data_IF_311121282453
#
_entry.id   IF_311121282453
#
_cell.length_a   1.000
_cell.length_b   1.000
_cell.length_c   1.000
_cell.angle_alpha   90.00
_cell.angle_beta   90.00
_cell.angle_gamma   90.00
#
_symmetry.space_group_name_H-M   'P 1'
#
loop_
_entity.id
_entity.type
_entity.pdbx_description
1 polymer ?
#
# COMPACT_ATOMS: atom_id res chain seq x y z
N UNK A 1 23.47 30.34 16.22
CA UNK A 1 23.49 28.97 16.91
C UNK A 1 22.19 28.41 17.09
N UNK A 2 22.01 27.75 16.24
CA UNK A 2 20.15 26.86 16.23
C UNK A 2 20.31 25.97 17.54
N UNK A 3 19.35 26.59 18.26
CA UNK A 3 19.10 25.53 18.81
C UNK A 3 17.98 23.95 18.35
N UNK A 4 19.42 23.11 18.26
CA UNK A 4 18.61 22.35 17.56
C UNK A 4 17.40 21.19 18.72
N UNK A 5 16.65 21.36 18.20
CA UNK A 5 15.25 20.24 18.09
C UNK A 5 16.25 19.32 18.08
N UNK A 6 15.73 17.69 18.78
CA UNK A 6 16.18 16.78 18.52
C UNK A 6 15.43 16.38 17.00
N UNK A 7 16.56 15.79 16.01
CA UNK A 7 16.00 14.85 14.59
C UNK A 7 15.52 13.76 15.29
N UNK A 8 14.35 13.81 14.44
CA UNK A 8 13.14 12.24 14.50
C UNK A 8 14.21 11.48 13.37
N UNK A 9 14.23 10.47 14.47
CA UNK A 9 14.74 9.17 14.36
C UNK A 9 13.71 8.42 13.17
N UNK A 10 14.07 8.18 11.64
CA UNK A 10 13.24 7.59 11.04
C UNK A 10 13.97 5.99 10.31
N UNK A 11 13.34 4.93 10.43
CA UNK A 11 13.61 3.91 9.68
C UNK A 11 13.30 3.59 8.21
N UNK A 12 13.93 3.55 6.72
CA UNK A 12 13.19 3.15 5.71
C UNK A 12 12.88 1.58 5.76
N UNK A 13 11.62 0.71 5.15
CA UNK A 13 11.15 -0.44 4.75
C UNK A 13 10.43 -0.52 3.55
N UNK A 14 11.51 -0.36 2.35
CA UNK A 14 10.84 -0.99 1.38
C UNK A 14 11.73 -1.42 0.21
N UNK A 15 11.23 -2.75 -0.51
CA UNK A 15 11.70 -3.68 -1.11
C UNK A 15 12.68 -2.78 -2.57
N UNK A 16 12.03 -1.80 -2.88
CA UNK A 16 12.67 -1.09 -3.95
C UNK A 16 13.78 0.03 -3.56
N UNK A 17 14.88 -0.73 -4.14
CA UNK A 17 15.81 0.10 -3.74
C UNK A 17 15.86 1.58 -4.15
N UNK A 18 15.54 1.86 -5.52
CA UNK A 18 15.59 3.22 -5.77
C UNK A 18 14.51 4.16 -5.23
N UNK A 19 13.67 3.39 -4.45
CA UNK A 19 12.36 4.28 -3.69
C UNK A 19 13.33 4.40 -2.35
N UNK A 20 13.87 3.67 -2.00
CA UNK A 20 14.44 3.96 -0.15
C UNK A 20 15.11 4.97 -0.52
N UNK A 21 16.12 5.01 -1.59
CA UNK A 21 17.07 5.77 -1.98
C UNK A 21 16.55 7.50 -2.16
N UNK A 22 15.63 7.51 -2.51
CA UNK A 22 14.95 8.65 -2.79
C UNK A 22 13.90 8.87 -1.72
N UNK A 23 13.79 8.47 -1.15
CA UNK A 23 13.40 8.66 0.70
C UNK A 23 13.82 9.22 1.23
N UNK A 24 15.59 8.27 1.38
CA UNK A 24 16.56 9.11 2.07
C UNK A 24 16.98 10.23 1.72
N UNK A 25 17.01 10.64 0.67
CA UNK A 25 17.59 11.99 -0.03
C UNK A 25 16.43 12.89 -0.03
N UNK A 26 15.30 12.78 -0.08
CA UNK A 26 14.22 13.38 0.74
C UNK A 26 14.20 14.13 2.29
N UNK A 27 14.44 12.91 2.91
CA UNK A 27 14.46 13.20 4.33
C UNK A 27 15.66 13.69 5.01
N UNK A 28 17.00 13.14 4.65
CA UNK A 28 18.20 14.19 4.76
C UNK A 28 18.13 15.47 4.11
N UNK A 29 17.39 15.55 3.08
CA UNK A 29 17.57 17.26 2.39
C UNK A 29 16.30 18.31 3.41
N UNK A 30 15.59 17.46 4.15
CA UNK A 30 14.68 18.18 5.56
C UNK A 30 14.96 18.46 6.69
N UNK A 31 15.58 19.68 7.09
CA UNK A 31 16.14 19.97 8.63
C UNK A 31 14.73 18.94 9.17
N UNK A 32 15.20 17.71 10.80
CA UNK A 32 14.79 17.78 11.69
C UNK A 32 14.26 16.27 11.67
N UNK A 33 14.93 15.74 10.41
CA UNK A 33 14.98 14.07 10.61
C UNK A 33 16.03 13.51 9.64
N UNK A 34 16.54 12.61 10.90
CA UNK A 34 17.73 11.59 10.56
C UNK A 34 17.63 9.98 10.30
N UNK A 35 18.02 9.53 8.70
CA UNK A 35 17.65 8.04 8.34
C UNK A 35 18.59 7.34 9.04
N UNK A 36 18.39 6.76 10.08
CA UNK A 36 19.66 6.04 11.09
C UNK A 36 19.02 4.68 10.59
N UNK A 37 18.40 3.97 9.63
CA UNK A 37 18.64 2.59 8.72
C UNK A 37 17.18 2.81 7.98
N UNK A 38 18.10 1.41 6.92
CA UNK A 38 16.78 1.04 5.91
C UNK A 38 17.21 -0.13 5.48
N UNK A 39 15.97 -1.09 5.07
CA UNK A 39 15.98 -2.80 4.55
C UNK A 39 15.02 -2.61 3.75
N UNK A 40 15.01 -3.66 3.25
CA UNK A 40 13.55 -3.83 1.97
C UNK A 40 13.46 -5.55 2.51
N UNK A 41 13.56 -5.81 3.91
CA UNK A 41 12.62 -6.77 4.62
C UNK A 41 11.70 -6.61 5.98
N UNK A 42 10.79 -7.10 5.67
CA UNK A 42 9.96 -6.76 6.61
C UNK A 42 10.73 -7.60 8.31
N UNK A 43 10.68 -8.55 7.73
CA UNK A 43 11.23 -9.48 8.97
C UNK A 43 12.95 -8.47 9.92
N UNK A 44 13.17 -8.32 8.62
CA UNK A 44 14.59 -7.71 8.96
C UNK A 44 14.18 -6.26 10.08
N UNK A 45 13.07 -5.74 9.30
CA UNK A 45 12.88 -3.79 9.91
C UNK A 45 12.06 -4.57 11.23
N UNK A 46 11.20 -5.37 11.84
CA UNK A 46 10.83 -6.09 12.90
C UNK A 46 12.07 -5.64 13.76
N UNK A 47 13.06 -6.76 13.72
CA UNK A 47 14.63 -6.95 14.28
C UNK A 47 15.13 -5.19 14.68
N UNK A 48 15.17 -4.71 13.27
CA UNK A 48 15.21 -3.33 13.58
C UNK A 48 14.94 -2.22 14.33
N UNK A 49 13.83 -2.20 14.27
CA UNK A 49 12.92 -1.30 15.11
C UNK A 49 12.81 -1.92 16.55
N UNK A 50 13.27 -3.16 17.21
CA UNK A 50 13.35 -3.67 18.33
C UNK A 50 15.11 -2.98 19.17
N UNK A 51 15.80 -3.09 18.27
CA UNK A 51 17.33 -3.13 17.94
C UNK A 51 17.04 -1.37 18.71
N UNK A 52 17.04 -0.63 17.66
CA UNK A 52 17.27 1.23 17.10
C UNK A 52 16.49 1.64 17.67
N UNK A 53 14.98 0.79 18.18
CA UNK A 53 13.68 2.22 18.29
C UNK A 53 13.73 3.73 17.93
N UNK A 54 13.33 3.39 16.02
CA UNK A 54 13.22 4.64 15.44
C UNK A 54 11.78 5.53 16.53
N UNK A 55 11.87 6.57 16.02
CA UNK A 55 10.51 7.46 16.62
C UNK A 55 9.73 7.19 15.16
N UNK A 56 10.00 7.17 14.20
CA UNK A 56 9.10 6.66 13.01
C UNK A 56 9.68 5.69 11.95
N UNK A 57 8.79 4.72 12.03
CA UNK A 57 8.93 3.58 10.88
C UNK A 57 8.39 4.04 8.92
N UNK A 58 8.99 4.40 8.22
CA UNK A 58 8.10 4.34 6.77
C UNK A 58 8.36 2.79 6.32
N UNK A 59 6.73 2.44 6.42
CA UNK A 59 6.66 1.02 6.08
C UNK A 59 6.35 0.90 4.65
N UNK A 60 6.62 0.07 3.75
CA UNK A 60 5.92 0.07 2.41
C UNK A 60 4.79 -1.52 2.70
N UNK A 61 3.58 -0.81 2.23
CA UNK A 61 2.91 -1.73 2.44
C UNK A 61 2.95 -3.26 1.36
N UNK A 62 3.69 -3.61 0.58
CA UNK A 62 4.03 -4.28 -0.66
C UNK A 62 5.30 -4.77 -0.48
N UNK A 63 5.73 -5.42 0.42
CA UNK A 63 6.96 -5.84 0.75
C UNK A 63 7.07 -7.02 0.05
N UNK A 64 7.66 -7.34 -1.21
CA UNK A 64 7.76 -8.67 -1.56
C UNK A 64 8.83 -9.21 -0.66
N UNK A 65 8.47 -10.12 -0.30
CA UNK A 65 9.71 -11.48 0.83
C UNK A 65 10.98 -11.55 -0.24
N UNK A 66 11.66 -11.10 -0.26
CA UNK A 66 13.15 -11.94 -0.98
C UNK A 66 13.82 -13.16 -0.53
N UNK A 67 12.69 -13.29 0.55
CA UNK A 67 13.36 -15.23 0.83
C UNK A 67 12.02 -15.93 0.20
N UNK A 68 11.01 -15.60 -0.32
CA UNK A 68 10.11 -17.45 -1.01
C UNK A 68 9.66 -17.91 0.00
N UNK A 69 9.06 -17.57 1.27
CA UNK A 69 8.10 -18.61 1.72
C UNK A 69 6.83 -17.41 1.71
N UNK A 70 5.71 -18.33 1.01
CA UNK A 70 4.61 -17.70 0.79
C UNK A 70 3.54 -17.84 2.41
N UNK A 71 4.37 -17.45 3.04
CA UNK A 71 3.43 -17.37 4.96
C UNK A 71 3.05 -15.45 4.83
N UNK A 72 3.02 -15.00 3.76
CA UNK A 72 2.36 -14.07 3.32
C UNK A 72 2.99 -12.30 4.58
N UNK A 73 3.98 -12.71 4.65
CA UNK A 73 4.86 -12.06 5.80
C UNK A 73 5.13 -10.17 5.10
N UNK A 74 3.99 -9.49 4.92
CA UNK A 74 4.12 -8.28 4.35
C UNK A 74 4.35 -7.01 5.15
N UNK A 75 4.22 -5.54 4.73
CA UNK A 75 4.20 -5.20 5.27
C UNK A 75 3.02 -5.02 6.42
N UNK A 76 2.17 -5.30 6.22
CA UNK A 76 0.96 -5.05 7.06
C UNK A 76 1.64 -6.10 8.58
N UNK A 77 1.80 -7.21 8.44
CA UNK A 77 2.24 -8.06 9.53
C UNK A 77 3.72 -7.47 9.86
N UNK A 78 4.42 -7.05 9.73
CA UNK A 78 5.20 -5.97 9.89
C UNK A 78 5.29 -4.83 10.94
N UNK A 79 4.13 -4.43 10.33
CA UNK A 79 3.40 -3.27 10.99
C UNK A 79 2.95 -3.65 12.08
N UNK A 80 1.86 -4.56 12.55
CA UNK A 80 1.33 -5.25 13.42
C UNK A 80 2.57 -5.90 14.45
N UNK A 81 3.81 -6.34 14.52
CA UNK A 81 4.41 -6.67 14.98
C UNK A 81 5.65 -5.39 15.84
N UNK A 82 5.77 -4.71 14.81
CA UNK A 82 6.65 -3.20 15.48
C UNK A 82 5.41 -2.50 16.28
N UNK A 83 4.64 -2.33 16.32
CA UNK A 83 3.14 -1.97 17.20
C UNK A 83 3.94 -2.43 18.38
N UNK A 84 3.58 -3.86 18.26
CA UNK A 84 2.98 -4.63 19.31
C UNK A 84 4.04 -4.67 20.68
N UNK A 85 5.40 -4.67 19.74
CA UNK A 85 6.57 -5.08 20.14
C UNK A 85 7.74 -4.19 21.12
N UNK A 86 7.56 -3.17 20.38
CA UNK A 86 7.76 -1.75 20.64
C UNK A 86 7.36 -0.63 21.22
N UNK A 87 6.68 -0.48 22.05
CA UNK A 87 5.87 0.63 22.54
C UNK A 87 6.82 1.91 22.25
N UNK A 88 6.07 3.06 21.71
CA UNK A 88 6.73 4.70 21.34
C UNK A 88 7.13 4.53 19.80
N UNK A 89 7.42 3.34 18.88
CA UNK A 89 7.85 3.70 17.57
C UNK A 89 6.29 3.54 16.91
N UNK A 90 6.41 3.88 15.83
CA UNK A 90 5.40 5.07 15.28
C UNK A 90 5.75 4.65 13.83
N UNK A 91 4.51 3.61 13.33
CA UNK A 91 4.52 3.34 11.74
C UNK A 91 3.97 4.51 10.41
N UNK A 92 4.24 4.97 9.47
CA UNK A 92 3.69 5.47 8.50
C UNK A 92 3.66 4.50 7.23
N UNK A 93 2.90 4.25 6.60
CA UNK A 93 2.45 3.06 5.57
C UNK A 93 3.18 4.14 4.40
N UNK A 94 3.16 3.38 3.72
CA UNK A 94 3.83 3.97 2.42
C UNK A 94 2.75 2.96 1.24
N UNK A 95 2.54 3.31 0.30
CA UNK A 95 1.81 2.47 -0.94
C UNK A 95 1.77 3.18 -1.95
N UNK A 96 1.91 2.74 -3.22
CA UNK A 96 1.99 3.35 -4.76
C UNK A 96 0.14 3.12 -4.82
N UNK A 97 -0.56 2.15 -3.96
CA UNK A 97 -2.28 2.27 -4.26
C UNK A 97 -3.00 2.43 -3.17
N UNK A 98 -4.11 3.46 -3.49
CA UNK A 98 -4.60 3.54 -1.90
C UNK A 98 -6.22 3.30 -1.78
N UNK A 99 -5.90 1.79 -1.72
CA UNK A 99 -7.41 1.08 -2.04
C UNK A 99 -7.91 0.96 -0.38
N UNK A 100 -9.60 1.62 0.10
CA UNK A 100 -10.21 1.11 1.30
C UNK A 100 -9.62 -0.09 2.55
N UNK A 101 -9.41 -1.07 1.15
CA UNK A 101 -9.51 -1.66 2.17
C UNK A 101 -7.61 -2.14 2.91
N UNK A 102 -6.90 -1.56 1.57
CA UNK A 102 -5.27 -1.53 2.77
C UNK A 102 -5.44 -0.19 3.39
N UNK A 103 -5.94 0.96 3.40
CA UNK A 103 -6.17 1.87 4.70
C UNK A 103 -6.82 1.24 5.79
N UNK A 104 -7.71 0.55 6.22
CA UNK A 104 -8.16 -0.01 7.21
C UNK A 104 -7.61 -1.15 7.78
N UNK A 105 -6.82 -1.90 7.05
CA UNK A 105 -6.11 -3.09 7.06
C UNK A 105 -4.49 -2.76 8.15
N UNK A 106 -4.60 -1.28 7.61
CA UNK A 106 -3.19 -0.40 8.01
C UNK A 106 -3.13 0.31 9.59
N UNK A 107 -4.14 0.64 9.57
CA UNK A 107 -4.49 1.45 10.73
C UNK A 107 -5.46 0.14 11.88
N UNK A 108 -5.85 -1.00 11.90
CA UNK A 108 -6.11 -1.72 12.37
C UNK A 108 -5.00 -2.59 12.85
N UNK A 109 -3.66 -2.70 11.99
CA UNK A 109 -2.07 -3.11 12.36
C UNK A 109 -1.79 -2.02 13.45
N UNK A 110 -1.99 -0.92 13.75
CA UNK A 110 -1.62 0.05 14.42
C UNK A 110 -0.72 1.00 13.70
N UNK A 111 -1.16 1.18 12.19
CA UNK A 111 -0.47 2.55 11.67
C UNK A 111 -0.97 3.76 12.04
N UNK A 112 0.01 5.03 12.41
CA UNK A 112 -0.22 6.49 12.73
C UNK A 112 -0.41 6.85 11.50
N UNK A 113 -0.10 6.58 10.78
CA UNK A 113 -0.01 7.10 8.91
C UNK A 113 -0.13 6.45 8.01
N UNK A 114 -0.47 7.43 6.60
CA UNK A 114 -0.59 6.38 5.61
C UNK A 114 -0.58 6.93 4.02
N UNK A 115 0.29 6.96 3.29
CA UNK A 115 0.78 8.08 2.44
C UNK A 115 0.94 7.52 0.92
N UNK A 116 0.39 8.49 0.03
CA UNK A 116 0.57 7.80 -1.05
C UNK A 116 2.25 8.33 -1.52
N UNK A 117 3.26 7.22 -2.32
CA UNK A 117 4.32 7.15 -2.43
C UNK A 117 4.28 8.34 -3.77
N UNK A 118 3.73 8.18 -4.59
CA UNK A 118 3.27 9.46 -5.52
C UNK A 118 3.04 10.92 -5.28
N UNK A 119 2.71 11.05 -3.63
CA UNK A 119 2.37 12.25 -3.08
C UNK A 119 3.37 13.35 -2.93
N UNK A 120 3.19 15.03 -2.90
CA UNK A 120 4.08 15.44 -2.95
C UNK A 120 4.93 15.26 -1.52
N UNK A 121 6.50 15.44 -1.40
CA UNK A 121 7.09 15.32 -0.40
C UNK A 121 6.55 16.06 1.09
N UNK A 122 5.97 17.17 0.69
CA UNK A 122 5.55 17.89 1.83
C UNK A 122 4.64 17.23 2.95
N UNK A 123 3.83 16.23 2.24
CA UNK A 123 2.69 15.34 2.95
C UNK A 123 3.69 14.49 3.24
N UNK A 124 4.69 13.64 3.08
CA UNK A 124 5.80 12.48 3.71
C UNK A 124 5.79 13.55 5.07
N UNK A 125 7.01 14.79 4.97
CA UNK A 125 6.92 15.25 6.13
C UNK A 125 6.05 15.75 7.46
N UNK A 126 5.30 16.11 6.44
CA UNK A 126 3.80 16.64 7.72
C UNK A 126 2.90 15.13 8.48
N UNK A 127 3.59 13.93 7.79
CA UNK A 127 2.82 12.83 8.09
C UNK A 127 3.67 12.00 9.37
N UNK A 128 5.01 11.86 8.72
CA UNK A 128 6.25 11.82 9.77
C UNK A 128 6.37 12.39 11.05
N UNK A 129 6.24 14.06 11.12
CA UNK A 129 6.14 14.68 12.24
C UNK A 129 4.80 14.45 13.20
N UNK A 130 3.69 14.45 12.17
CA UNK A 130 2.17 14.17 13.03
C UNK A 130 2.29 12.55 13.65
N UNK A 131 2.44 11.76 13.63
CA UNK A 131 3.05 10.36 13.79
C UNK A 131 4.03 10.80 14.88
N UNK A 132 5.04 10.99 14.79
CA UNK A 132 6.43 11.10 15.99
C UNK A 132 5.60 11.63 17.03
N UNK A 133 4.90 12.84 16.96
CA UNK A 133 4.25 13.43 17.90
C UNK A 133 2.44 12.57 18.49
N UNK A 134 1.91 11.33 18.13
CA UNK A 134 1.66 10.59 18.65
C UNK A 134 0.05 10.73 18.07
N UNK A 135 -0.14 11.64 16.75
CA UNK A 135 -1.06 12.18 16.13
C UNK A 135 -1.52 11.54 15.06
N UNK A 136 -2.41 11.43 14.35
CA UNK A 136 -2.45 10.35 13.07
C UNK A 136 -1.84 10.99 11.72
N UNK A 137 -0.98 10.80 11.23
CA UNK A 137 -0.72 11.28 9.86
C UNK A 137 -1.15 10.90 8.62
N UNK A 138 -2.07 11.10 8.31
CA UNK A 138 -3.31 10.41 7.14
C UNK A 138 -3.22 11.60 5.85
N UNK A 139 -2.61 11.52 4.68
CA UNK A 139 -2.86 11.96 3.44
C UNK A 139 -4.75 12.52 3.16
N UNK A 140 -5.11 13.19 3.27
CA UNK A 140 -6.55 13.42 3.14
C UNK A 140 -7.22 12.72 2.40
N UNK A 141 -6.86 12.01 1.31
CA UNK A 141 -7.73 11.08 0.51
C UNK A 141 -7.67 9.64 1.57
N UNK A 142 -7.08 9.73 2.24
CA UNK A 142 -6.69 8.03 3.13
C UNK A 142 -7.74 8.38 4.01
N UNK A 143 -7.67 9.31 5.13
CA UNK A 143 -8.34 10.04 5.82
C UNK A 143 -10.07 10.05 5.64
N UNK A 144 -10.23 10.92 4.42
CA UNK A 144 -11.27 10.22 3.94
C UNK A 144 -12.15 9.41 3.59
N UNK A 145 -10.95 8.37 3.10
CA UNK A 145 -11.72 6.61 2.89
C UNK A 145 -12.00 6.29 4.89
N UNK A 146 -11.15 6.47 5.50
CA UNK A 146 -11.36 6.22 7.12
C UNK A 146 -13.23 6.82 7.19
N UNK A 147 -13.46 7.72 7.46
CA UNK A 147 -14.22 8.03 7.74
C UNK A 147 -15.83 7.62 6.96
N UNK A 148 -15.62 7.12 5.84
CA UNK A 148 -16.63 7.08 4.95
C UNK A 148 -17.22 7.72 4.20
N UNK A 149 -16.50 8.71 3.64
CA UNK A 149 -17.34 10.18 3.34
C UNK A 149 -16.87 10.17 1.91
N UNK A 150 -15.93 9.23 1.35
CA UNK A 150 -15.59 9.14 0.02
C UNK A 150 -16.64 7.56 -0.66
N UNK A 151 -17.41 7.91 -1.60
CA UNK A 151 -17.94 6.59 -2.04
C UNK A 151 -16.59 6.02 -2.57
N UNK A 152 -17.02 4.13 -2.45
CA UNK A 152 -16.37 3.54 -2.33
C UNK A 152 -15.43 3.11 -3.72
N UNK A 153 -14.80 4.53 -4.61
CA UNK A 153 -13.79 4.32 -5.36
C UNK A 153 -14.54 3.15 -6.56
N UNK A 154 -14.63 2.43 -7.52
CA UNK A 154 -14.92 1.91 -8.19
C UNK A 154 -14.35 0.36 -7.56
N UNK A 155 -15.47 -0.28 -7.69
CA UNK A 155 -15.14 -1.77 -6.84
C UNK A 155 -13.54 -2.16 -7.65
N UNK A 156 -13.50 -2.35 -9.30
CA UNK A 156 -12.57 -2.53 -10.15
C UNK A 156 -11.92 -1.07 -10.14
N UNK A 157 -10.80 -1.08 -10.57
CA UNK A 157 -10.23 0.28 -11.28
C UNK A 157 -10.88 -0.16 -13.03
N UNK A 158 -10.20 1.10 -13.90
CA UNK A 158 -10.38 1.09 -15.03
C UNK A 158 -10.09 -0.27 -16.00
N UNK A 159 -8.63 -0.40 -15.70
CA UNK A 159 -7.66 -1.49 -16.25
C UNK A 159 -8.45 -2.93 -15.85
N UNK A 160 -8.61 -3.13 -14.77
CA UNK A 160 -9.75 -4.11 -14.40
C UNK A 160 -11.65 -4.73 -15.08
N UNK A 161 -12.13 -3.42 -14.87
CA UNK A 161 -12.84 -3.03 -15.81
C UNK A 161 -12.65 -3.67 -17.21
N UNK A 162 -12.13 -3.01 -17.81
CA UNK A 162 -11.41 -3.24 -19.45
C UNK A 162 -11.05 -4.84 -19.03
N UNK A 163 -10.56 -5.34 -18.37
CA UNK A 163 -10.17 -7.11 -18.94
C UNK A 163 -11.55 -7.86 -18.09
N UNK A 164 -12.27 -7.19 -17.34
CA UNK A 164 -13.48 -8.15 -16.74
C UNK A 164 -14.56 -7.49 -18.10
N UNK A 165 -14.82 -6.60 -18.79
CA UNK A 165 -15.17 -6.39 -20.19
C UNK A 165 -15.39 -7.73 -20.92
N UNK A 166 -14.08 -8.10 -21.44
CA UNK A 166 -13.50 -9.10 -22.44
C UNK A 166 -13.62 -10.03 -22.05
N UNK A 167 -13.53 -10.34 -20.53
CA UNK A 167 -14.33 -11.81 -20.01
C UNK A 167 -15.54 -11.67 -20.25
N UNK A 168 -16.72 -11.05 -20.08
CA UNK A 168 -18.16 -10.86 -19.93
C UNK A 168 -18.49 -11.53 -21.63
N UNK A 169 -17.52 -10.62 -22.22
CA UNK A 169 -17.80 -10.73 -23.96
C UNK A 169 -17.57 -12.49 -24.14
N UNK A 170 -16.85 -13.43 -23.37
CA UNK A 170 -15.95 -14.79 -23.78
C UNK A 170 -14.89 -14.84 -24.23
N UNK A 171 -13.98 -13.77 -24.18
CA UNK A 171 -12.58 -13.66 -24.83
C UNK A 171 -11.89 -14.43 -24.11
N UNK A 172 -11.06 -15.37 -24.55
CA UNK A 172 -10.00 -16.14 -24.05
C UNK A 172 -8.36 -15.34 -23.07
N UNK A 173 -7.69 -15.46 -22.37
CA UNK A 173 -6.62 -15.04 -21.43
C UNK A 173 -6.06 -14.59 -22.64
N UNK A 174 -5.41 -15.74 -23.68
CA UNK A 174 -4.81 -14.58 -24.43
C UNK A 174 -5.56 -13.74 -25.60
N UNK A 175 -6.50 -13.58 -25.73
CA UNK A 175 -7.43 -12.27 -26.32
C UNK A 175 -7.71 -11.73 -25.76
N UNK A 176 -7.58 -11.17 -24.90
CA UNK A 176 -7.72 -10.58 -23.38
C UNK A 176 -6.37 -9.92 -23.88
N UNK A 177 -5.37 -10.48 -23.58
CA UNK A 177 -3.86 -9.76 -23.78
C UNK A 177 -3.45 -9.18 -24.23
N UNK A 178 -3.78 -10.01 -25.86
CA UNK A 178 -3.93 -9.26 -27.37
C UNK A 178 -4.59 -7.77 -27.33
N UNK A 179 -5.74 -7.73 -27.08
CA UNK A 179 -6.55 -6.55 -26.96
C UNK A 179 -6.54 -5.51 -26.45
N UNK A 180 -5.85 -5.51 -25.33
CA UNK A 180 -5.17 -4.89 -24.26
C UNK A 180 -3.79 -4.52 -24.42
N UNK A 181 -3.12 -5.05 -25.20
CA UNK A 181 -1.15 -5.08 -25.26
C UNK A 181 -0.72 -5.15 -24.20
N UNK A 182 -0.90 -6.61 -23.70
CA UNK A 182 -0.54 -7.14 -22.16
C UNK A 182 -0.39 -8.73 -22.41
N UNK A 183 0.96 -9.28 -21.72
CA UNK A 183 0.86 -10.63 -21.51
C UNK A 183 0.21 -11.26 -21.39
N UNK A 184 -0.08 -12.68 -21.50
CA UNK A 184 -1.45 -13.44 -20.43
C UNK A 184 -0.78 -13.89 -19.23
N UNK A 185 0.25 -13.61 -18.68
CA UNK A 185 1.11 -13.62 -17.45
C UNK A 185 0.53 -12.73 -16.16
N UNK A 186 0.15 -11.80 -17.35
CA UNK A 186 -0.27 -9.96 -17.05
C UNK A 186 -2.14 -10.36 -16.44
N UNK A 187 -2.58 -10.63 -17.86
CA UNK A 187 -4.11 -10.78 -17.39
C UNK A 187 -4.34 -11.85 -16.55
N UNK A 188 -3.76 -12.96 -16.02
CA UNK A 188 -3.73 -14.17 -14.85
C UNK A 188 -3.69 -12.76 -13.55
N UNK A 189 -2.84 -12.38 -13.89
CA UNK A 189 -2.84 -11.54 -12.09
C UNK A 189 -3.76 -10.59 -12.08
N UNK A 190 -4.50 -9.96 -13.24
CA UNK A 190 -5.41 -9.37 -13.03
C UNK A 190 -6.77 -9.92 -12.25
N UNK A 191 -6.94 -11.21 -13.19
CA UNK A 191 -8.07 -11.76 -13.08
C UNK A 191 -8.04 -12.42 -11.72
N UNK A 192 -6.67 -12.94 -10.96
CA UNK A 192 -6.60 -13.21 -9.45
C UNK A 192 -6.92 -12.21 -8.74
N UNK A 193 -6.79 -10.71 -8.68
CA UNK A 193 -7.25 -9.64 -8.13
C UNK A 193 -8.30 -9.40 -8.54
N UNK A 194 -9.34 -9.23 -9.17
CA UNK A 194 -10.28 -9.16 -9.93
C UNK A 194 -11.20 -10.38 -9.12
N UNK A 195 -10.84 -11.38 -9.46
CA UNK A 195 -11.59 -12.28 -8.48
C UNK A 195 -11.82 -12.44 -6.37
N UNK A 196 -10.85 -11.73 -5.95
CA UNK A 196 -10.20 -11.24 -4.69
C UNK A 196 -11.18 -10.08 -4.28
N UNK A 197 -11.16 -9.38 -5.26
CA UNK A 197 -11.74 -8.03 -4.81
C UNK A 197 -13.68 -8.15 -4.91
N UNK A 198 -14.02 -9.21 -5.90
CA UNK A 198 -15.56 -9.72 -5.80
C UNK A 198 -15.84 -11.18 -5.02
N UNK A 199 -14.85 -11.22 -4.46
CA UNK A 199 -15.28 -12.12 -4.01
C UNK A 199 -15.49 -13.54 -4.65
N UNK A 200 -15.17 -13.55 -5.75
CA UNK A 200 -15.39 -14.76 -6.67
C UNK A 200 -14.02 -16.16 -6.95
N UNK A 201 -14.61 -17.08 -7.13
CA UNK A 201 -13.54 -17.87 -7.86
C UNK A 201 -13.38 -18.62 -8.94
N UNK A 202 -14.24 -18.10 -10.00
CA UNK A 202 -13.91 -18.53 -11.58
C UNK A 202 -15.18 -17.42 -12.00
N UNK A 203 -14.52 -17.43 -13.38
CA UNK A 203 -14.82 -16.81 -14.27
C UNK A 203 -16.33 -16.29 -14.57
N UNK A 204 -17.04 -17.60 -14.68
CA UNK A 204 -18.35 -17.37 -14.54
C UNK A 204 -19.17 -16.55 -13.44
N UNK A 205 -19.04 -16.78 -12.49
CA UNK A 205 -19.32 -16.15 -10.86
C UNK A 205 -19.09 -14.84 -10.52
N UNK A 206 -17.13 -14.57 -11.30
CA UNK A 206 -17.33 -13.31 -11.95
C UNK A 206 -18.08 -12.25 -12.81
N UNK A 207 -18.37 -12.93 -14.01
CA UNK A 207 -19.18 -12.18 -14.94
C UNK A 207 -20.85 -11.58 -14.42
N UNK A 208 -21.35 -12.53 -13.55
CA UNK A 208 -22.52 -12.93 -12.75
C UNK A 208 -22.03 -11.40 -11.43
N UNK A 209 -21.53 -11.69 -10.81
CA UNK A 209 -21.28 -10.30 -10.02
C UNK A 209 -21.46 -9.38 -10.42
N UNK A 210 -20.27 -9.01 -11.65
CA UNK A 210 -20.07 -7.65 -11.90
C UNK A 210 -20.96 -7.30 -12.28
N UNK A 211 -22.23 -8.09 -12.92
CA UNK A 211 -23.59 -7.64 -13.51
C UNK A 211 -24.37 -6.90 -12.27
N UNK A 212 -24.51 -8.35 -11.42
CA UNK A 212 -25.25 -7.83 -10.12
C UNK A 212 -24.75 -6.57 -9.52
N UNK A 213 -23.50 -6.07 -9.40
CA UNK A 213 -23.08 -4.65 -9.07
C UNK A 213 -23.00 -3.36 -9.92
N UNK A 214 -23.94 -3.98 -11.50
CA UNK A 214 -24.30 -2.63 -11.93
C UNK A 214 -23.11 -1.84 -13.04
N UNK A 215 -21.23 -3.05 -12.66
CA UNK A 215 -20.38 -2.38 -13.19
C UNK A 215 -19.76 -3.09 -14.58
N UNK A 216 -21.31 -4.04 -15.23
CA UNK A 216 -21.67 -3.38 -16.32
C UNK A 216 -22.70 -3.85 -16.91
N UNK A 217 -23.09 -3.57 -17.70
CA UNK A 217 -24.53 -3.68 -18.54
C UNK A 217 -23.99 -4.40 -19.95
N UNK A 218 -24.47 -5.76 -19.30
CA UNK A 218 -24.57 -6.89 -21.20
C UNK A 218 -25.76 -6.50 -22.24
N UNK A 219 -25.32 -5.61 -23.15
CA UNK A 219 -26.26 -5.19 -24.01
C UNK A 219 -26.51 -6.52 -24.35
N UNK A 220 -28.33 -6.76 -24.63
CA UNK A 220 -28.74 -7.93 -24.93
C UNK A 220 -28.66 -8.10 -26.21
N UNK A 221 -28.52 -8.96 -26.69
CA UNK A 221 -28.20 -9.09 -28.31
C UNK A 221 -29.80 -9.11 -29.56
#
# INVERSE_FOLDING_TARGET
MSDGAPSLRVMIVDDHTVVRAGLRALLEGEPGFDVIEETGDGRQAVRLAERLRPDVVLMDLRLTDAGATDDGFGGIEATRRITAAVPGVNVVVLTSSSGRGDVVRAVEAGARGYILKAGPPEELFRAVRAAAAGGMGLAPEAAARLVGQTDPGPILSDREIEVVRLLAQGHSNRAIASALFLTEATVKTHLVRIYRKLGTENRAGTVSEVVRLGLLQLDAP
#
